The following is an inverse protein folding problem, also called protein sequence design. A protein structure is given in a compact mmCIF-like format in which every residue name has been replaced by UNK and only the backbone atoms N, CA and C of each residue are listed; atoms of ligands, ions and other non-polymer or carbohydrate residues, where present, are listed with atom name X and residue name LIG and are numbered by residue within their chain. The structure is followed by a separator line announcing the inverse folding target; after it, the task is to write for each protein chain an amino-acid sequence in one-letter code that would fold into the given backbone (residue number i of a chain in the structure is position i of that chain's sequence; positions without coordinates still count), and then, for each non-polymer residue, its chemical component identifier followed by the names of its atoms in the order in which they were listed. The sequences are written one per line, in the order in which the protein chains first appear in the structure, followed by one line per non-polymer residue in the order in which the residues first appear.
data_IF_625907478592
#
_entry.id   IF_625907478592
#
_cell.length_a   1.000
_cell.length_b   1.000
_cell.length_c   1.000
_cell.angle_alpha   90.00
_cell.angle_beta   90.00
_cell.angle_gamma   90.00
#
_symmetry.space_group_name_H-M   'P 1'
#
loop_
_entity.id
_entity.type
_entity.pdbx_description
1 polymer ?
#
# COMPACT_ATOMS: atom_id res chain seq x y z
N UNK A 1 8.64 -20.40 -12.34
CA UNK A 1 7.13 -20.57 -11.86
C UNK A 1 6.81 -19.94 -10.87
N UNK A 2 5.50 -19.10 -11.48
CA UNK A 2 4.89 -17.94 -10.59
C UNK A 2 3.59 -18.81 -10.12
N UNK A 3 3.74 -18.82 -8.45
CA UNK A 3 2.96 -19.47 -7.42
C UNK A 3 1.78 -18.82 -7.63
N UNK A 4 1.33 -17.84 -8.13
CA UNK A 4 -0.25 -16.54 -8.24
C UNK A 4 -0.30 -17.00 -9.65
N UNK A 5 -1.25 -17.46 -10.08
CA UNK A 5 -2.01 -17.44 -11.51
C UNK A 5 -1.79 -16.09 -12.07
N UNK A 6 -1.64 -16.02 -13.26
CA UNK A 6 -1.20 -14.88 -13.89
C UNK A 6 -2.97 -13.78 -13.85
N UNK A 7 -4.09 -14.81 -14.39
CA UNK A 7 -5.46 -14.39 -14.14
C UNK A 7 -5.45 -13.58 -13.14
N UNK A 8 -5.34 -13.80 -11.88
CA UNK A 8 -5.58 -12.87 -10.66
C UNK A 8 -4.89 -11.23 -10.78
N UNK A 9 -3.73 -11.27 -11.58
CA UNK A 9 -3.56 -9.90 -12.06
C UNK A 9 -4.62 -8.97 -12.97
N UNK A 10 -5.64 -9.88 -13.37
CA UNK A 10 -6.86 -9.15 -14.15
C UNK A 10 -7.60 -8.01 -13.02
N UNK A 11 -8.08 -6.94 -13.49
CA UNK A 11 -8.69 -6.21 -12.15
C UNK A 11 -9.77 -6.66 -12.04
N UNK A 12 -11.00 -7.61 -13.16
CA UNK A 12 -12.35 -8.16 -12.92
C UNK A 12 -11.84 -9.50 -11.99
N UNK A 13 -10.78 -9.91 -11.72
CA UNK A 13 -10.39 -11.68 -10.85
C UNK A 13 -10.87 -11.26 -9.86
N UNK A 14 -12.36 -12.10 -9.54
CA UNK A 14 -12.80 -12.20 -8.01
C UNK A 14 -11.49 -12.76 -6.94
N UNK A 15 -10.70 -14.14 -7.63
CA UNK A 15 -9.88 -14.73 -6.57
C UNK A 15 -8.55 -13.70 -6.42
N UNK A 16 -8.71 -12.77 -6.99
CA UNK A 16 -7.22 -11.94 -7.13
C UNK A 16 -7.36 -10.83 -6.07
N UNK A 17 -8.88 -10.30 -6.11
CA UNK A 17 -9.60 -9.26 -5.98
C UNK A 17 -9.14 -9.54 -4.17
N UNK A 18 -9.58 -10.96 -3.85
CA UNK A 18 -10.09 -11.22 -2.77
C UNK A 18 -8.76 -11.48 -2.28
N UNK A 19 -7.85 -12.13 -2.61
CA UNK A 19 -5.74 -12.37 -2.22
C UNK A 19 -5.48 -10.88 -2.05
N UNK A 20 -5.95 -9.78 -2.88
CA UNK A 20 -5.15 -8.27 -2.74
C UNK A 20 -5.79 -7.56 -1.11
N UNK A 21 -7.24 -7.98 -1.49
CA UNK A 21 -7.77 -7.32 0.16
C UNK A 21 -7.19 -7.79 1.48
N UNK A 22 -7.12 -9.36 1.40
CA UNK A 22 -6.52 -10.00 2.27
C UNK A 22 -5.30 -9.41 2.82
N UNK A 23 -4.06 -9.46 1.81
CA UNK A 23 -2.74 -9.09 2.35
C UNK A 23 -2.68 -7.18 2.29
N UNK A 24 -3.72 -6.81 1.98
CA UNK A 24 -4.03 -5.09 2.41
C UNK A 24 -4.19 -4.59 4.06
N UNK A 25 -5.54 -5.75 4.16
CA UNK A 25 -5.93 -6.31 5.17
C UNK A 25 -5.51 -6.47 6.33
N UNK A 26 -4.14 -7.62 6.65
CA UNK A 26 -3.38 -7.79 7.25
C UNK A 26 -2.42 -7.00 7.19
N UNK A 27 -1.69 -5.85 6.28
CA UNK A 27 -1.26 -5.09 6.48
C UNK A 27 -1.62 -3.48 7.31
N UNK A 28 -2.99 -3.20 7.06
CA UNK A 28 -3.70 -2.73 8.38
C UNK A 28 -3.40 -3.14 9.54
N UNK A 29 -4.11 -4.53 9.77
CA UNK A 29 -3.82 -4.82 11.37
C UNK A 29 -2.47 -5.16 11.75
N UNK A 30 -1.72 -5.18 10.90
CA UNK A 30 -0.28 -5.22 11.59
C UNK A 30 0.20 -3.54 12.27
N UNK A 31 0.02 -2.74 10.92
CA UNK A 31 0.11 -1.40 11.40
C UNK A 31 -0.51 -0.75 12.53
N UNK A 32 -1.92 -0.97 12.40
CA UNK A 32 -2.57 -0.59 13.60
C UNK A 32 -1.89 -1.12 14.96
N UNK A 33 -2.00 -2.36 14.95
CA UNK A 33 -0.74 -2.91 16.15
C UNK A 33 -0.38 -2.13 17.01
N UNK A 34 0.84 -2.08 15.56
CA UNK A 34 2.17 -1.50 15.61
C UNK A 34 1.85 0.36 16.40
N UNK A 35 0.59 1.19 15.66
CA UNK A 35 0.32 2.11 16.24
C UNK A 35 -0.59 2.64 17.73
N UNK A 36 -0.73 0.81 18.08
CA UNK A 36 -1.79 0.90 18.75
C UNK A 36 -0.96 0.28 20.65
N UNK A 37 0.26 -0.28 20.09
CA UNK A 37 1.10 -0.69 21.57
C UNK A 37 2.45 0.09 21.33
N UNK A 38 2.26 1.37 20.18
CA UNK A 38 3.43 2.13 20.72
C UNK A 38 4.53 1.08 21.26
N UNK A 39 5.24 0.10 20.64
CA UNK A 39 6.25 -0.75 21.40
C UNK A 39 7.56 0.45 21.30
N UNK A 40 7.46 1.55 20.62
CA UNK A 40 8.87 2.32 20.55
C UNK A 40 8.93 3.67 21.08
N UNK A 41 8.50 3.78 22.19
CA UNK A 41 8.41 4.62 22.94
C UNK A 41 7.90 6.17 22.28
N UNK A 42 6.95 5.93 21.34
CA UNK A 42 6.61 6.98 20.49
C UNK A 42 5.48 7.65 21.14
N UNK A 43 6.03 8.72 22.33
CA UNK A 43 4.61 9.35 22.06
C UNK A 43 3.64 9.82 21.33
N UNK A 44 2.22 9.39 21.34
CA UNK A 44 1.25 9.70 20.51
C UNK A 44 1.21 11.63 20.60
N UNK A 45 1.60 12.43 20.88
CA UNK A 45 1.18 13.72 20.75
C UNK A 45 0.70 14.10 19.49
N UNK A 46 -0.10 13.54 18.65
CA UNK A 46 -0.41 13.68 17.52
C UNK A 46 -1.15 15.27 17.07
N UNK A 47 0.24 16.32 16.99
CA UNK A 47 -0.86 17.52 16.44
C UNK A 47 -1.48 17.06 15.44
N UNK A 48 -3.03 17.58 14.96
CA UNK A 48 -3.41 17.53 14.10
C UNK A 48 -2.99 18.25 12.84
N UNK A 49 -2.01 18.55 12.45
CA UNK A 49 -1.35 19.14 11.65
C UNK A 49 -0.45 18.13 11.01
N UNK A 50 0.44 17.14 12.26
CA UNK A 50 0.75 16.08 11.51
C UNK A 50 0.41 14.86 11.17
N UNK A 51 -1.00 14.24 11.78
CA UNK A 51 -1.88 13.65 11.09
C UNK A 51 -2.41 14.10 9.87
N UNK A 52 -2.85 15.10 9.52
CA UNK A 52 -3.44 15.83 8.07
C UNK A 52 -2.51 15.79 7.33
N UNK A 53 -1.05 15.74 7.42
CA UNK A 53 0.06 15.29 6.60
C UNK A 53 0.07 14.39 6.34
N UNK A 54 0.12 13.51 7.09
CA UNK A 54 0.55 11.91 6.91
C UNK A 54 -0.30 11.12 5.97
N UNK A 55 -2.09 11.61 6.17
CA UNK A 55 -2.93 10.98 5.57
C UNK A 55 -3.40 11.35 4.57
N UNK A 56 -2.85 13.00 4.31
CA UNK A 56 -2.75 13.37 2.80
C UNK A 56 -1.72 12.98 1.83
N UNK A 57 -0.27 12.48 2.07
CA UNK A 57 0.54 12.09 1.54
C UNK A 57 0.01 10.53 1.37
N UNK A 58 -0.41 9.84 2.50
CA UNK A 58 -0.75 8.21 2.32
C UNK A 58 -2.13 8.42 1.68
N UNK A 59 -2.71 9.20 1.37
CA UNK A 59 -3.92 9.36 0.35
C UNK A 59 -3.18 9.33 -1.04
N UNK A 60 -2.25 10.53 -1.38
CA UNK A 60 -1.42 10.52 -2.79
C UNK A 60 -0.76 9.31 -3.65
N UNK A 61 -0.16 8.72 -2.32
CA UNK A 61 0.44 7.28 -2.53
C UNK A 61 -0.50 6.39 -2.84
N UNK A 62 -1.80 6.02 -2.16
CA UNK A 62 -2.38 5.04 -2.45
C UNK A 62 -3.53 5.31 -4.25
N UNK A 63 -3.77 6.62 -4.21
CA UNK A 63 -4.09 6.78 -5.31
C UNK A 63 -2.72 6.52 -6.69
N UNK A 64 -1.64 7.01 -6.43
CA UNK A 64 -0.41 7.35 -7.41
C UNK A 64 -0.02 5.39 -7.54
N UNK A 65 -0.19 4.33 -6.96
CA UNK A 65 -0.25 2.98 -6.52
C UNK A 65 -1.35 2.36 -7.71
N UNK A 66 -2.51 2.63 -6.86
CA UNK A 66 -3.52 2.24 -7.81
C UNK A 66 -3.60 2.15 -9.80
N UNK A 67 -3.03 3.97 -10.02
CA UNK A 67 -3.13 4.47 -11.17
C UNK A 67 -1.76 3.74 -12.13
N UNK A 68 -1.04 3.27 -11.09
CA UNK A 68 0.10 2.39 -12.06
C UNK A 68 -0.10 1.52 -11.94
N UNK A 69 -0.51 0.51 -11.17
CA UNK A 69 -1.13 -0.80 -11.24
C UNK A 69 -1.77 -1.44 -11.60
N UNK A 70 -2.95 -0.39 -12.23
CA UNK A 70 -4.09 -1.03 -12.88
C UNK A 70 -4.70 0.03 -14.82
N UNK A 71 -4.32 1.47 -14.35
CA UNK A 71 -4.51 2.23 -15.33
C UNK A 71 -3.48 1.74 -16.31
N UNK A 72 -2.83 2.21 -16.16
CA UNK A 72 -1.14 2.47 -16.71
C UNK A 72 -0.48 0.59 -17.54
N UNK A 73 -1.04 0.59 -18.51
CA UNK A 73 -0.75 -0.33 -19.50
C UNK A 73 0.88 -0.74 -19.63
N UNK A 74 1.62 1.05 -19.69
CA UNK A 74 2.83 0.67 -20.01
C UNK A 74 3.65 -0.05 -18.51
N UNK A 75 3.13 0.39 -17.31
CA UNK A 75 3.27 0.40 -16.01
C UNK A 75 3.51 -0.93 -15.47
N UNK A 76 2.15 -1.68 -16.36
CA UNK A 76 2.15 -2.70 -16.01
C UNK A 76 3.00 -3.87 -16.58
N UNK A 77 2.89 -3.78 -17.92
CA UNK A 77 4.52 -4.50 -19.51
C UNK A 77 5.48 -3.91 -18.23
N UNK A 78 6.20 -2.53 -17.68
CA UNK A 78 6.96 -2.51 -17.18
C UNK A 78 7.62 -3.23 -15.59
N UNK A 79 6.27 -3.56 -14.80
CA UNK A 79 6.48 -4.09 -13.67
C UNK A 79 6.40 -5.89 -14.03
N UNK A 80 5.78 -6.12 -15.02
CA UNK A 80 5.80 -7.93 -15.20
C UNK A 80 7.55 -8.01 -15.49
N UNK A 81 8.29 -7.69 -15.78
CA UNK A 81 10.05 -7.81 -15.62
C UNK A 81 10.27 -7.85 -14.27
N UNK A 82 10.92 -9.31 -14.03
CA UNK A 82 11.06 -9.56 -12.48
C UNK A 82 12.43 -8.60 -11.95
N UNK A 83 12.90 -8.40 -12.73
CA UNK A 83 14.39 -7.59 -12.16
C UNK A 83 14.08 -5.99 -11.72
N UNK A 84 13.04 -5.14 -12.56
CA UNK A 84 12.23 -4.01 -12.11
C UNK A 84 11.41 -4.11 -11.10
N UNK A 85 10.69 -5.13 -11.13
CA UNK A 85 9.67 -5.21 -10.14
C UNK A 85 10.25 -5.79 -8.66
N UNK A 86 11.83 -6.25 -8.66
CA UNK A 86 12.36 -6.69 -7.59
C UNK A 86 13.14 -5.53 -7.38
N UNK A 87 13.65 -4.48 -8.37
CA UNK A 87 14.45 -3.16 -7.65
C UNK A 87 13.41 -2.24 -7.10
N UNK A 88 12.08 -2.34 -7.76
CA UNK A 88 11.33 -1.27 -7.53
C UNK A 88 10.74 -1.69 -5.69
N UNK A 89 10.16 -2.68 -5.72
CA UNK A 89 9.86 -3.39 -4.39
C UNK A 89 11.50 -3.31 -3.05
N UNK A 90 12.81 -3.39 -3.41
CA UNK A 90 13.81 -3.06 -3.13
C UNK A 90 13.73 -1.72 -2.57
N UNK A 91 13.56 -0.57 -3.25
CA UNK A 91 13.77 0.81 -2.93
C UNK A 91 12.68 1.26 -2.25
N UNK A 92 11.35 0.81 -2.54
CA UNK A 92 10.14 1.06 -1.59
C UNK A 92 10.46 0.36 -0.09
N UNK A 93 10.85 -1.28 0.09
CA UNK A 93 11.09 -1.76 1.44
C UNK A 93 12.10 -0.72 1.79
N UNK A 94 13.01 -0.31 0.89
CA UNK A 94 14.22 0.28 1.99
C UNK A 94 14.03 2.20 2.72
N UNK A 95 13.44 2.41 1.41
CA UNK A 95 12.60 4.07 1.32
C UNK A 95 11.15 3.61 2.74
N UNK A 96 10.62 2.92 3.10
CA UNK A 96 9.68 2.35 4.34
C UNK A 96 10.82 2.26 5.14
N UNK A 97 11.56 1.39 5.05
CA UNK A 97 12.72 1.19 6.70
C UNK A 97 13.47 2.53 6.86
N UNK A 98 13.73 3.55 5.86
CA UNK A 98 14.50 4.78 6.52
C UNK A 98 13.09 5.79 6.91
N UNK A 99 12.20 5.47 6.28
CA UNK A 99 10.99 6.20 6.48
C UNK A 99 10.43 6.04 8.78
N UNK A 100 10.67 4.64 8.86
CA UNK A 100 10.77 4.08 10.49
C UNK A 100 11.84 4.37 10.69
N UNK A 101 12.65 4.93 10.24
CA UNK A 101 14.05 4.94 11.26
C UNK A 101 13.78 6.68 11.64
N UNK A 102 13.50 7.41 10.54
CA UNK A 102 13.65 9.05 11.27
C UNK A 102 12.24 9.37 11.38
N UNK A 103 10.90 9.02 11.48
CA UNK A 103 9.98 9.27 11.56
C UNK A 103 8.68 7.91 12.25
N UNK A 104 8.95 7.60 12.99
CA UNK A 104 8.55 6.05 12.74
C UNK A 104 6.79 6.45 12.90
N UNK A 105 6.00 7.34 13.57
CA UNK A 105 4.79 8.01 13.42
C UNK A 105 4.12 7.94 12.36
N UNK A 106 4.98 9.17 12.08
CA UNK A 106 4.52 9.37 10.82
C UNK A 106 4.68 8.78 9.46
N UNK A 107 5.33 7.63 9.27
CA UNK A 107 5.55 5.89 8.27
C UNK A 107 4.41 5.29 8.30
N UNK A 108 3.94 5.37 10.18
CA UNK A 108 2.92 4.31 10.31
C UNK A 108 1.66 4.88 9.45
N UNK A 109 1.15 6.33 9.83
CA UNK A 109 -0.13 6.53 9.96
C UNK A 109 0.36 7.26 8.29
N UNK A 110 1.16 7.49 7.74
CA UNK A 110 1.23 7.42 6.22
C UNK A 110 0.66 6.09 5.35
N UNK A 111 1.29 5.35 5.80
CA UNK A 111 0.88 3.62 5.32
C UNK A 111 -0.01 3.07 5.23
N UNK A 112 -0.76 3.54 7.01
CA UNK A 112 -2.30 3.27 7.14
C UNK A 112 -3.07 3.68 6.15
N UNK A 113 -3.14 5.23 6.21
CA UNK A 113 -4.20 6.10 4.59
C UNK A 113 -3.70 5.44 3.78
N UNK A 114 -2.05 5.32 3.24
CA UNK A 114 -2.34 4.66 1.86
C UNK A 114 -3.03 3.43 1.92
N UNK A 115 -3.05 2.39 2.56
CA UNK A 115 -3.72 1.01 2.53
C UNK A 115 -5.07 1.21 3.23
N UNK A 116 -5.62 1.75 3.48
CA UNK A 116 -6.94 2.22 3.63
C UNK A 116 -7.48 2.51 2.23
N UNK A 117 -6.61 3.87 1.47
CA UNK A 117 -7.49 4.02 0.40
C UNK A 117 -7.22 3.16 -0.89
N UNK A 118 -6.22 2.00 -0.67
CA UNK A 118 -5.80 1.47 -1.53
C UNK A 118 -7.76 0.15 -1.71
N UNK A 119 -7.53 -0.31 -0.74
CA UNK A 119 -8.87 -0.94 -0.47
C UNK A 119 -9.90 0.06 -0.85
N UNK A 120 -10.72 1.04 -0.84
CA UNK A 120 -11.74 1.80 -1.08
C UNK A 120 -11.25 1.70 -3.13
N UNK A 121 -10.36 1.70 -3.09
CA UNK A 121 -9.89 1.98 -4.92
C UNK A 121 -9.76 0.89 -5.18
N UNK A 122 -9.47 -0.18 -5.20
CA UNK A 122 -9.47 -1.51 -4.88
C UNK A 122 -10.95 -1.65 -5.05
N UNK A 123 -11.73 -1.96 -4.44
CA UNK A 123 -13.31 -2.15 -4.53
C UNK A 123 -13.63 -0.91 -5.69
N UNK A 124 -13.19 -0.11 -5.97
CA UNK A 124 -13.65 0.57 -7.01
C UNK A 124 -13.46 -0.10 -8.11
N UNK A 125 -12.26 0.16 -8.61
CA UNK A 125 -12.12 -0.37 -9.93
C UNK A 125 -12.66 -2.01 -9.95
N UNK A 126 -13.03 -2.86 -8.86
CA UNK A 126 -13.17 -3.94 -9.00
C UNK A 126 -15.08 -3.52 -9.88
N UNK A 127 -15.19 -2.95 -8.91
CA UNK A 127 -16.92 -2.48 -9.29
C UNK A 127 -17.42 -2.46 -10.59
N UNK A 128 -16.30 -1.09 -11.09
CA UNK A 128 -16.21 -0.67 -12.38
C UNK A 128 -15.80 -1.49 -13.68
N UNK A 129 -15.37 -2.43 -13.43
CA UNK A 129 -14.85 -3.26 -14.23
C UNK A 129 -15.59 -4.79 -14.26
N UNK A 130 -16.77 -4.90 -13.46
CA UNK A 130 -17.59 -6.28 -13.50
C UNK A 130 -18.61 -5.62 -13.61
#
# INVERSE_FOLDING_TARGET
MSVIPREWGEPDSRPGFYYDLFWIGLAVVVLGVLAYWEPFSITVSSTPRRLAGATILGVFLGIAVTYGSFVNERFQRLWADFRIRFAGLFVLIMVGQIGFAVAPMRTVLTMLATFLTLIQLRVAVYLRTR
#
